data_IF_732951057482
#
_entry.id   IF_732951057482
#
_cell.length_a   1.000
_cell.length_b   1.000
_cell.length_c   1.000
_cell.angle_alpha   90.00
_cell.angle_beta   90.00
_cell.angle_gamma   90.00
#
_symmetry.space_group_name_H-M   'P 1'
#
loop_
_entity.id
_entity.type
_entity.pdbx_description
1 polymer ?
#
# COMPACT_ATOMS: atom_id res chain seq x y z
N UNK A 1 26.74 40.89 -29.76
CA UNK A 1 26.10 42.52 -29.40
C UNK A 1 25.09 42.30 -29.24
N UNK A 2 23.59 42.41 -27.83
CA UNK A 2 23.21 43.11 -27.11
C UNK A 2 22.83 42.49 -26.09
N UNK A 3 23.01 43.18 -25.31
CA UNK A 3 22.64 43.44 -23.81
C UNK A 3 21.53 44.23 -23.97
N UNK A 4 20.59 44.36 -22.97
CA UNK A 4 19.42 44.99 -22.27
C UNK A 4 19.03 44.39 -21.02
N UNK A 5 19.13 44.28 -19.69
CA UNK A 5 18.76 45.30 -18.68
C UNK A 5 17.48 45.57 -18.48
N UNK A 6 17.08 45.06 -16.74
CA UNK A 6 16.41 45.31 -15.66
C UNK A 6 15.32 46.04 -15.83
N UNK A 7 14.48 45.40 -15.12
CA UNK A 7 13.40 46.38 -14.01
C UNK A 7 13.24 45.36 -13.17
N UNK A 8 13.51 46.05 -11.72
CA UNK A 8 13.24 45.82 -10.05
C UNK A 8 11.32 46.60 -10.38
N UNK A 9 10.48 45.86 -9.43
CA UNK A 9 9.27 46.89 -8.71
C UNK A 9 9.18 46.01 -7.68
N UNK A 10 9.62 46.45 -6.56
CA UNK A 10 9.32 46.18 -5.16
C UNK A 10 7.93 46.98 -5.13
N UNK A 11 6.88 46.84 -4.51
CA UNK A 11 5.96 47.05 -3.16
C UNK A 11 5.17 46.37 -2.44
N UNK A 12 5.58 46.18 -1.30
CA UNK A 12 5.15 45.85 0.48
C UNK A 12 4.25 46.31 0.22
N UNK A 13 3.37 46.01 1.50
CA UNK A 13 2.60 46.26 2.24
C UNK A 13 2.01 45.66 3.41
N UNK A 14 2.93 45.62 4.44
CA UNK A 14 2.39 45.10 6.03
C UNK A 14 1.24 45.66 6.15
N UNK A 15 0.33 44.63 7.20
CA UNK A 15 -0.57 45.10 8.45
C UNK A 15 -0.53 44.28 9.16
N UNK A 16 -0.13 44.49 10.42
CA UNK A 16 -0.49 43.72 11.90
C UNK A 16 -1.68 44.19 12.21
N UNK A 17 -2.59 42.60 12.57
CA UNK A 17 -3.87 42.75 14.20
C UNK A 17 -3.57 42.19 14.98
N UNK A 18 -2.87 42.31 15.50
CA UNK A 18 -3.36 41.07 16.67
C UNK A 18 -4.52 41.77 17.65
N UNK A 19 -4.74 40.76 18.03
CA UNK A 19 -5.98 40.98 19.61
C UNK A 19 -6.08 39.48 20.25
N UNK A 20 -5.83 40.07 21.47
CA UNK A 20 -5.64 38.89 22.72
C UNK A 20 -7.15 38.65 23.38
N UNK A 21 -6.66 37.00 24.12
CA UNK A 21 -7.54 37.09 25.21
C UNK A 21 -9.11 37.07 25.47
N UNK A 22 -9.43 35.66 25.47
CA UNK A 22 -10.33 35.91 27.12
C UNK A 22 -10.49 34.26 27.64
N UNK A 23 -10.10 33.32 28.30
CA UNK A 23 -10.69 32.49 29.34
C UNK A 23 -11.13 33.56 30.97
N UNK A 24 -12.55 33.15 30.99
CA UNK A 24 -12.37 31.81 32.47
C UNK A 24 -13.47 31.11 32.48
N UNK A 25 -13.08 29.85 33.05
CA UNK A 25 -12.84 29.50 34.24
C UNK A 25 -14.32 29.46 34.94
N UNK A 26 -14.65 27.88 35.50
CA UNK A 26 -15.07 27.00 36.76
C UNK A 26 -16.76 26.75 36.52
N UNK A 27 -17.15 25.68 36.76
CA UNK A 27 -17.57 24.78 38.36
C UNK A 27 -17.73 23.56 37.88
N UNK A 28 -17.66 22.77 38.66
CA UNK A 28 -17.96 21.47 39.06
C UNK A 28 -18.78 21.68 40.73
N UNK A 29 -19.04 20.68 41.38
CA UNK A 29 -19.99 19.51 41.29
C UNK A 29 -21.49 19.89 42.32
N UNK A 30 -21.95 18.87 43.03
CA UNK A 30 -21.95 17.35 42.70
C UNK A 30 -23.49 16.68 43.17
N UNK A 31 -23.69 15.35 43.01
CA UNK A 31 -24.26 14.30 44.52
C UNK A 31 -25.57 13.92 44.06
N UNK A 32 -25.15 12.28 43.82
CA UNK A 32 -25.83 11.65 44.96
C UNK A 32 -27.29 11.44 44.49
N UNK A 33 -27.62 9.89 44.20
CA UNK A 33 -28.99 9.64 44.58
C UNK A 33 -28.93 7.92 43.86
N UNK A 34 -29.10 7.30 45.01
CA UNK A 34 -29.01 5.62 45.07
C UNK A 34 -30.71 5.07 44.34
N UNK A 35 -30.31 3.98 43.97
CA UNK A 35 -30.85 2.83 44.36
C UNK A 35 -32.53 2.43 43.95
N UNK A 36 -31.99 0.78 43.69
CA UNK A 36 -33.15 -0.03 43.93
C UNK A 36 -33.75 -0.83 42.75
N UNK A 37 -33.58 -2.22 42.45
CA UNK A 37 -33.82 -3.37 42.37
C UNK A 37 -35.59 -3.58 41.30
N UNK A 38 -35.49 -4.00 40.48
CA UNK A 38 -36.31 -5.05 40.80
C UNK A 38 -36.20 -6.03 38.70
N UNK A 39 -36.30 -7.19 39.34
CA UNK A 39 -36.14 -7.96 38.24
C UNK A 39 -37.64 -7.82 37.18
N UNK A 40 -37.68 -8.13 36.26
CA UNK A 40 -38.36 -9.27 35.23
C UNK A 40 -37.81 -9.43 34.00
N UNK A 41 -38.21 -10.96 33.95
CA UNK A 41 -37.90 -11.75 32.77
C UNK A 41 -38.67 -11.38 31.63
N UNK A 42 -38.06 -11.21 30.74
CA UNK A 42 -39.04 -11.27 28.96
C UNK A 42 -38.00 -11.95 27.93
N UNK A 43 -38.33 -13.10 27.75
CA UNK A 43 -37.37 -13.35 26.29
C UNK A 43 -37.90 -13.17 25.28
N UNK A 44 -37.11 -12.35 24.84
CA UNK A 44 -37.52 -11.56 23.43
C UNK A 44 -36.36 -12.22 22.25
N UNK A 45 -37.24 -13.24 21.56
CA UNK A 45 -36.87 -13.81 20.57
C UNK A 45 -35.87 -12.64 19.59
N UNK A 46 -34.74 -13.26 19.67
CA UNK A 46 -33.85 -12.57 18.16
C UNK A 46 -34.63 -13.03 16.74
N UNK A 47 -34.86 -12.87 15.61
CA UNK A 47 -35.17 -12.85 14.30
C UNK A 47 -33.14 -13.53 13.90
N UNK A 48 -33.31 -14.99 14.16
CA UNK A 48 -31.95 -15.13 13.43
C UNK A 48 -31.99 -15.14 11.74
N UNK A 49 -30.99 -13.86 11.66
CA UNK A 49 -30.35 -13.79 10.36
C UNK A 49 -29.61 -14.62 9.73
N UNK A 50 -30.37 -15.90 9.28
CA UNK A 50 -29.62 -16.88 8.18
C UNK A 50 -29.47 -16.24 6.92
N UNK A 51 -28.50 -15.88 6.55
CA UNK A 51 -27.97 -15.81 5.34
C UNK A 51 -26.83 -14.80 4.97
N UNK A 52 -25.59 -15.00 5.92
CA UNK A 52 -24.14 -14.77 5.38
C UNK A 52 -23.56 -16.36 4.96
N UNK A 53 -23.70 -16.23 3.46
CA UNK A 53 -23.15 -16.84 2.79
C UNK A 53 -21.47 -16.45 3.30
N UNK A 54 -21.10 -17.07 4.21
CA UNK A 54 -19.63 -17.18 4.15
C UNK A 54 -19.02 -17.68 3.04
N UNK A 55 -18.58 -16.55 2.07
CA UNK A 55 -17.53 -16.82 1.15
C UNK A 55 -16.38 -17.09 1.81
N UNK A 56 -15.77 -18.57 1.94
CA UNK A 56 -14.71 -18.76 2.14
C UNK A 56 -13.76 -17.76 1.31
N UNK A 57 -13.19 -16.79 2.07
CA UNK A 57 -11.76 -16.08 1.86
C UNK A 57 -10.66 -17.28 1.56
N UNK A 58 -10.50 -17.45 0.79
CA UNK A 58 -9.24 -18.18 0.07
C UNK A 58 -8.02 -17.55 1.38
N UNK A 59 -7.16 -17.94 1.89
CA UNK A 59 -6.72 -17.26 2.75
C UNK A 59 -5.47 -16.80 1.47
N UNK A 60 -5.39 -15.82 2.04
CA UNK A 60 -4.92 -14.35 0.61
C UNK A 60 -3.96 -13.63 1.66
N UNK A 61 -2.74 -13.97 0.97
CA UNK A 61 -1.33 -12.86 1.26
C UNK A 61 -1.80 -12.10 0.38
N UNK A 62 -0.67 -11.19 0.90
CA UNK A 62 -0.26 -9.08 0.26
C UNK A 62 0.72 -9.13 0.42
N UNK A 63 1.72 -9.28 -0.31
CA UNK A 63 3.18 -9.12 -0.47
C UNK A 63 3.09 -7.43 -1.49
N UNK A 64 4.23 -6.65 -0.60
CA UNK A 64 4.58 -5.71 -0.85
C UNK A 64 5.86 -5.06 -1.11
N UNK A 65 6.84 -4.43 -2.06
CA UNK A 65 7.96 -2.98 -1.42
C UNK A 65 7.30 -1.91 -1.82
N UNK A 66 7.51 -1.18 -0.97
CA UNK A 66 7.19 0.21 -1.07
C UNK A 66 8.12 0.99 -0.39
N UNK A 67 8.94 1.79 -2.26
CA UNK A 67 9.79 2.95 -1.58
C UNK A 67 9.36 4.21 -0.67
N UNK A 68 7.96 4.54 -1.14
CA UNK A 68 7.46 5.73 -0.84
C UNK A 68 5.72 5.72 -0.07
N UNK A 69 5.74 4.77 0.52
CA UNK A 69 4.65 4.31 1.68
C UNK A 69 3.54 3.79 -0.12
N UNK A 70 3.52 4.64 -0.88
CA UNK A 70 2.39 5.05 -2.01
C UNK A 70 1.64 3.09 -2.35
N UNK A 71 2.76 2.28 -2.04
CA UNK A 71 2.53 0.43 -2.42
C UNK A 71 1.71 -0.07 -1.00
N UNK A 72 2.61 0.54 -0.09
CA UNK A 72 2.10 -0.10 1.45
C UNK A 72 0.55 0.64 1.50
N UNK A 73 0.04 1.68 1.04
CA UNK A 73 -1.27 2.02 1.23
C UNK A 73 -2.03 1.45 0.59
N UNK A 74 -1.68 0.66 -0.66
CA UNK A 74 -2.65 0.35 -1.52
C UNK A 74 -2.92 -1.24 -0.70
N UNK A 75 -1.51 -1.81 -0.49
CA UNK A 75 -1.47 -3.18 -0.28
C UNK A 75 -2.78 -3.55 0.72
N UNK A 76 -2.16 -2.60 1.97
CA UNK A 76 -3.15 -2.38 3.54
C UNK A 76 -4.49 -2.38 2.88
N UNK A 77 -4.93 -1.82 2.29
CA UNK A 77 -6.54 -1.39 1.01
C UNK A 77 -6.65 -2.88 0.98
N UNK A 78 -5.87 -3.55 -0.09
CA UNK A 78 -6.18 -5.00 0.00
C UNK A 78 -6.33 -5.95 1.20
N UNK A 79 -5.24 -5.92 1.74
CA UNK A 79 -5.41 -6.32 3.31
C UNK A 79 -6.70 -6.47 3.69
N UNK A 80 -6.78 -5.34 4.02
CA UNK A 80 -8.41 -5.11 5.22
C UNK A 80 -9.72 -4.96 4.02
N UNK A 81 -10.08 -5.30 2.72
CA UNK A 81 -11.03 -5.66 1.98
C UNK A 81 -10.82 -6.84 2.39
N UNK A 82 -9.88 -7.83 1.67
CA UNK A 82 -9.75 -9.05 1.57
C UNK A 82 -9.93 -10.28 3.21
N UNK A 83 -9.37 -9.41 4.33
CA UNK A 83 -9.25 -10.22 5.07
C UNK A 83 -7.51 -10.93 5.24
N UNK A 84 -6.76 -10.56 4.20
CA UNK A 84 -5.15 -11.07 3.91
C UNK A 84 -4.36 -10.35 4.95
N UNK A 85 -3.25 -11.63 5.33
CA UNK A 85 -2.08 -11.49 5.94
C UNK A 85 -1.29 -10.14 5.57
N UNK A 86 -0.86 -9.32 5.65
CA UNK A 86 0.28 -8.53 4.78
C UNK A 86 2.04 -8.97 4.73
N UNK A 87 2.44 -8.80 4.02
CA UNK A 87 4.63 -9.03 4.41
C UNK A 87 4.78 -7.72 2.95
N UNK A 88 5.84 -7.01 4.00
CA UNK A 88 6.66 -6.03 3.59
C UNK A 88 8.00 -7.05 2.67
N UNK A 89 7.99 -6.95 1.73
CA UNK A 89 9.80 -6.77 1.23
C UNK A 89 10.76 -5.81 1.76
N UNK A 90 11.29 -5.86 2.87
CA UNK A 90 12.09 -5.48 3.35
C UNK A 90 13.45 -5.32 2.94
N UNK A 91 14.58 -4.65 2.02
CA UNK A 91 15.81 -4.63 1.31
C UNK A 91 16.39 -4.60 2.49
N UNK A 92 17.40 -5.26 3.14
CA UNK A 92 18.70 -5.33 3.99
C UNK A 92 19.35 -4.48 4.29
N UNK A 93 19.54 -3.23 3.12
CA UNK A 93 20.09 -1.93 2.73
C UNK A 93 18.76 -1.15 2.58
N UNK A 94 18.33 -0.49 2.95
CA UNK A 94 17.11 0.13 2.73
C UNK A 94 17.04 1.36 1.55
N UNK A 95 16.45 1.59 0.92
CA UNK A 95 16.69 2.79 -0.43
C UNK A 95 16.89 4.24 0.51
N UNK A 96 17.09 5.08 0.71
CA UNK A 96 17.14 6.57 1.24
C UNK A 96 16.65 7.52 0.32
N UNK A 97 16.33 8.32 0.87
CA UNK A 97 15.31 9.55 -0.91
C UNK A 97 16.60 9.81 -1.30
N UNK A 98 17.72 10.16 -1.26
CA UNK A 98 19.30 9.73 -1.96
C UNK A 98 18.94 8.63 -3.13
N UNK A 99 18.94 7.86 -2.70
CA UNK A 99 19.25 6.11 -3.39
C UNK A 99 18.35 6.11 -4.79
N UNK A 100 16.52 7.05 -4.33
CA UNK A 100 14.92 6.64 -5.17
C UNK A 100 15.74 8.52 -6.09
N UNK A 101 16.64 8.93 -6.15
CA UNK A 101 16.56 9.81 -7.02
C UNK A 101 16.88 9.86 -8.51
N UNK A 102 16.11 9.21 -8.82
CA UNK A 102 15.88 8.71 -10.64
C UNK A 102 16.57 9.84 -11.44
N UNK A 103 16.74 11.28 -11.09
CA UNK A 103 17.72 12.10 -12.06
C UNK A 103 18.88 12.48 -11.62
N UNK A 104 19.28 11.38 -10.68
CA UNK A 104 20.53 11.82 -10.71
C UNK A 104 21.51 10.05 -11.28
N UNK A 105 22.23 10.08 -11.93
CA UNK A 105 23.10 9.18 -12.50
C UNK A 105 23.81 8.43 -12.01
N UNK A 106 24.35 8.98 -10.69
CA UNK A 106 25.11 8.44 -9.52
C UNK A 106 24.63 7.78 -8.12
N UNK A 107 22.93 7.92 -8.67
CA UNK A 107 22.06 7.70 -7.30
C UNK A 107 21.96 5.68 -7.41
N UNK A 108 21.84 5.18 -6.68
CA UNK A 108 21.60 3.58 -6.29
C UNK A 108 20.94 2.76 -7.39
N UNK A 109 19.43 3.59 -7.19
CA UNK A 109 18.11 3.25 -8.05
C UNK A 109 18.41 3.30 -9.74
N UNK A 110 19.95 4.40 -10.13
CA UNK A 110 20.11 4.89 -11.46
C UNK A 110 21.06 3.64 -11.89
N UNK A 111 22.11 3.33 -10.52
CA UNK A 111 23.10 2.20 -11.31
C UNK A 111 22.56 1.22 -11.32
N UNK A 112 21.76 0.34 -10.21
CA UNK A 112 20.79 -0.65 -10.37
C UNK A 112 20.47 -0.45 -12.05
N UNK A 113 20.08 0.22 -12.34
CA UNK A 113 19.04 0.17 -13.76
C UNK A 113 20.12 0.15 -14.55
N UNK A 114 20.95 0.98 -14.78
CA UNK A 114 22.25 0.79 -15.34
C UNK A 114 22.95 -0.72 -15.80
N UNK A 115 22.99 -1.32 -14.58
CA UNK A 115 23.37 -2.37 -14.72
C UNK A 115 22.85 -3.88 -13.81
N UNK A 116 22.04 -4.34 -14.72
CA UNK A 116 20.93 -5.84 -14.16
C UNK A 116 22.06 -6.35 -13.11
N UNK A 117 23.45 -6.52 -12.99
CA UNK A 117 23.81 -7.38 -11.68
C UNK A 117 23.63 -6.79 -10.42
N UNK A 118 23.05 -5.50 -10.38
CA UNK A 118 22.84 -4.61 -9.31
C UNK A 118 21.81 -4.88 -8.31
N UNK A 119 20.84 -5.06 -9.29
CA UNK A 119 19.42 -5.89 -9.01
C UNK A 119 19.22 -6.55 -8.36
N UNK A 120 19.69 -7.69 -7.57
CA UNK A 120 19.81 -8.56 -7.10
C UNK A 120 19.38 -8.13 -5.30
N UNK A 121 18.88 -7.39 -5.32
CA UNK A 121 18.41 -6.77 -3.74
C UNK A 121 18.51 -7.62 -2.42
N UNK A 122 19.26 -8.44 -1.61
CA UNK A 122 18.78 -8.65 -0.67
C UNK A 122 17.31 -8.37 0.53
N UNK A 123 16.91 -9.09 1.11
CA UNK A 123 16.23 -8.76 1.63
C UNK A 123 16.04 -9.48 2.86
N UNK A 124 15.51 -8.64 4.03
CA UNK A 124 15.48 -8.76 5.25
C UNK A 124 14.74 -10.46 5.66
N UNK A 125 13.64 -10.54 4.54
CA UNK A 125 13.13 -12.01 4.39
C UNK A 125 12.33 -11.92 2.81
N UNK A 126 12.92 -13.02 2.86
CA UNK A 126 12.41 -13.69 1.20
C UNK A 126 11.34 -14.96 1.15
N UNK A 127 10.77 -14.96 2.40
CA UNK A 127 10.45 -16.56 2.49
C UNK A 127 9.21 -15.67 3.50
N UNK A 128 7.83 -16.49 3.54
CA UNK A 128 6.61 -16.29 4.11
C UNK A 128 6.13 -17.72 4.94
N UNK A 129 6.10 -17.59 6.38
CA UNK A 129 5.82 -18.33 7.17
C UNK A 129 4.55 -19.12 6.69
N UNK A 130 4.00 -20.01 6.81
CA UNK A 130 2.73 -20.70 6.20
C UNK A 130 2.56 -20.40 4.90
N UNK A 131 3.75 -20.05 4.07
CA UNK A 131 3.44 -20.09 2.37
C UNK A 131 2.66 -21.10 1.70
N UNK A 132 2.22 -22.21 2.33
CA UNK A 132 1.69 -23.88 1.72
C UNK A 132 -0.09 -23.01 2.43
N UNK A 133 -0.72 -22.45 3.04
CA UNK A 133 -1.77 -21.71 3.48
C UNK A 133 -2.09 -21.00 2.25
N UNK A 134 -1.67 -19.84 1.71
CA UNK A 134 -2.17 -19.23 1.09
C UNK A 134 -2.57 -19.81 -0.38
N UNK A 135 -3.49 -19.29 -0.86
CA UNK A 135 -4.26 -19.63 -2.32
C UNK A 135 -4.32 -18.66 -3.24
N UNK A 136 -4.70 -17.47 -2.68
CA UNK A 136 -4.57 -16.09 -3.45
C UNK A 136 -2.67 -15.33 -2.88
N UNK A 137 -2.20 -14.94 -3.92
CA UNK A 137 -0.91 -13.67 -3.65
C UNK A 137 -1.26 -12.66 -4.45
N UNK A 138 -1.35 -11.42 -3.85
CA UNK A 138 -0.95 -9.81 -4.24
C UNK A 138 0.16 -9.95 -4.24
N UNK A 139 0.32 -9.38 -5.44
CA UNK A 139 2.44 -9.02 -5.27
C UNK A 139 2.25 -7.49 -5.64
N UNK A 140 2.69 -6.58 -4.53
CA UNK A 140 2.47 -5.02 -5.09
C UNK A 140 3.81 -4.51 -5.27
N UNK A 141 3.55 -3.26 -5.88
CA UNK A 141 5.57 -2.64 -6.43
C UNK A 141 5.12 -1.65 -7.10
N UNK A 142 6.27 -0.54 -6.72
CA UNK A 142 6.29 1.06 -7.94
C UNK A 142 7.04 0.26 -8.97
N UNK A 143 5.93 1.38 -10.05
CA UNK A 143 7.15 0.65 -11.61
C UNK A 143 8.29 1.75 -11.42
N UNK A 144 9.55 1.04 -11.83
CA UNK A 144 10.86 1.43 -12.09
C UNK A 144 11.07 1.66 -13.07
N UNK A 145 11.49 2.68 -14.16
CA UNK A 145 11.48 2.67 -15.55
C UNK A 145 10.64 1.31 -16.50
N UNK A 146 9.77 1.30 -16.08
CA UNK A 146 8.32 0.53 -16.59
C UNK A 146 8.38 -0.77 -16.91
N UNK A 147 8.94 -1.32 -15.48
CA UNK A 147 9.28 -2.97 -14.84
C UNK A 147 8.81 -2.44 -13.24
N UNK A 148 8.97 -4.02 -12.70
CA UNK A 148 8.38 -3.69 -11.32
C UNK A 148 9.79 -3.49 -10.64
N UNK A 149 9.68 -2.53 -9.35
CA UNK A 149 11.08 -2.52 -8.58
C UNK A 149 11.87 -3.17 -8.54
N UNK A 150 12.86 -3.70 -8.33
CA UNK A 150 13.35 -5.34 -8.60
C UNK A 150 13.70 -5.96 -7.12
N UNK A 151 13.69 -5.40 -5.77
CA UNK A 151 13.21 -6.28 -4.62
C UNK A 151 12.16 -7.11 -4.68
N UNK A 152 11.10 -6.96 -5.61
CA UNK A 152 10.20 -7.99 -5.71
C UNK A 152 10.93 -9.23 -6.62
N UNK A 153 11.73 -9.39 -7.86
CA UNK A 153 11.88 -10.03 -8.03
C UNK A 153 12.68 -11.32 -7.60
N UNK A 154 13.72 -10.57 -6.56
CA UNK A 154 14.34 -11.67 -5.42
C UNK A 154 13.19 -12.37 -5.03
N UNK A 155 12.02 -11.87 -3.99
CA UNK A 155 10.66 -12.89 -3.61
C UNK A 155 10.48 -13.72 -4.74
N UNK A 156 10.09 -13.00 -5.51
CA UNK A 156 9.30 -13.97 -6.68
C UNK A 156 10.50 -15.33 -7.33
N UNK A 157 11.72 -15.16 -7.69
CA UNK A 157 12.75 -16.21 -7.35
C UNK A 157 12.66 -17.22 -6.11
N UNK A 158 12.69 -16.42 -5.08
CA UNK A 158 12.74 -17.54 -4.20
C UNK A 158 11.38 -18.40 -3.59
N UNK A 159 10.71 -18.14 -4.23
CA UNK A 159 9.41 -18.83 -3.76
C UNK A 159 8.66 -19.63 -4.82
N UNK A 160 7.84 -20.99 -4.87
CA UNK A 160 7.37 -21.64 -5.06
C UNK A 160 5.63 -21.22 -5.45
N UNK A 161 5.18 -20.94 -6.18
CA UNK A 161 3.72 -20.39 -6.13
C UNK A 161 2.55 -21.24 -7.69
N UNK A 162 2.90 -22.47 -7.45
CA UNK A 162 2.49 -23.94 -7.70
C UNK A 162 1.35 -23.67 -6.91
N UNK A 163 0.22 -23.68 -7.99
CA UNK A 163 -1.46 -23.83 -7.20
C UNK A 163 -1.72 -22.81 -6.42
N UNK A 164 -0.85 -21.31 -6.94
CA UNK A 164 -1.76 -20.27 -6.06
C UNK A 164 -2.06 -19.35 -7.24
N UNK A 165 -3.12 -18.89 -6.91
CA UNK A 165 -3.48 -17.42 -7.90
C UNK A 165 -2.67 -16.47 -7.83
N UNK A 166 -1.92 -15.41 -8.26
CA UNK A 166 -1.32 -14.50 -8.30
C UNK A 166 -1.69 -13.18 -8.85
N UNK A 167 -1.68 -12.17 -8.22
CA UNK A 167 -2.56 -10.88 -8.82
C UNK A 167 -1.76 -9.82 -8.60
N UNK A 168 -0.77 -9.01 -9.78
CA UNK A 168 0.27 -8.08 -9.27
C UNK A 168 -0.41 -6.79 -9.63
N UNK A 169 -0.19 -6.12 -8.64
CA UNK A 169 -0.64 -4.47 -8.90
C UNK A 169 0.64 -3.49 -8.64
N UNK A 170 0.01 -2.42 -8.93
CA UNK A 170 1.60 -1.75 -9.07
C UNK A 170 0.87 -0.18 -8.66
N UNK A 171 1.98 0.36 -7.97
CA UNK A 171 1.71 2.25 -8.42
C UNK A 171 2.71 3.08 -8.68
N UNK A 172 2.14 3.62 -9.61
CA UNK A 172 2.85 4.38 -10.24
C UNK A 172 2.71 6.23 -10.19
N UNK A 173 3.53 7.19 -10.68
CA UNK A 173 2.93 8.78 -11.07
C UNK A 173 2.15 8.98 -12.27
N UNK A 174 2.59 8.26 -13.04
CA UNK A 174 2.47 8.25 -14.53
C UNK A 174 2.54 7.49 -15.63
N UNK A 175 3.85 6.07 -15.25
CA UNK A 175 3.69 4.99 -16.10
C UNK A 175 2.41 4.07 -15.92
N UNK A 176 1.94 3.23 -16.86
CA UNK A 176 1.12 2.24 -17.19
C UNK A 176 1.94 0.94 -16.11
N UNK A 177 0.70 -0.17 -15.86
CA UNK A 177 1.43 -1.40 -15.87
C UNK A 177 2.66 -2.11 -16.46
N UNK A 178 2.12 -2.10 -17.65
CA UNK A 178 2.86 -2.48 -18.84
C UNK A 178 3.07 -3.98 -18.78
N UNK A 179 3.61 -4.34 -19.28
CA UNK A 179 4.29 -6.17 -18.83
C UNK A 179 4.79 -6.06 -18.00
N UNK A 180 5.11 -5.47 -16.61
CA UNK A 180 5.91 -5.84 -14.95
C UNK A 180 5.14 -7.04 -14.71
N UNK A 181 4.24 -7.41 -14.85
CA UNK A 181 3.31 -8.84 -13.98
C UNK A 181 3.47 -9.85 -14.37
N UNK A 182 3.52 -9.96 -15.98
CA UNK A 182 4.23 -10.57 -16.73
C UNK A 182 5.39 -10.93 -17.37
N UNK A 183 6.39 -9.98 -16.55
CA UNK A 183 8.01 -10.20 -16.55
C UNK A 183 8.17 -10.73 -15.28
N UNK A 184 7.29 -10.71 -14.25
CA UNK A 184 7.40 -11.40 -12.87
C UNK A 184 6.63 -12.73 -12.80
N UNK A 185 5.85 -13.51 -13.53
CA UNK A 185 5.52 -14.35 -14.17
C UNK A 185 6.33 -15.06 -14.77
N UNK A 186 7.16 -14.72 -15.54
CA UNK A 186 8.12 -15.38 -16.42
C UNK A 186 9.31 -15.93 -15.79
N UNK A 187 9.67 -14.92 -14.87
CA UNK A 187 10.31 -15.09 -13.53
C UNK A 187 10.18 -15.84 -12.82
N UNK A 188 9.24 -16.10 -11.86
CA UNK A 188 8.57 -17.20 -11.16
C UNK A 188 8.93 -18.59 -11.61
N UNK A 189 8.12 -18.52 -12.80
CA UNK A 189 8.01 -19.95 -14.25
C UNK A 189 6.90 -20.70 -13.17
N UNK A 190 6.35 -20.34 -12.15
CA UNK A 190 4.78 -20.91 -11.50
C UNK A 190 3.77 -20.17 -11.26
N UNK A 191 2.88 -20.53 -10.77
CA UNK A 191 1.95 -20.04 -10.38
C UNK A 191 0.47 -19.36 -11.85
N UNK A 192 -0.43 -19.35 -11.23
CA UNK A 192 -1.65 -18.80 -11.69
C UNK A 192 -1.68 -17.64 -11.98
N UNK A 193 -0.98 -16.69 -12.89
CA UNK A 193 -0.44 -15.13 -12.95
C UNK A 193 -1.99 -14.72 -13.51
N UNK A 194 -2.91 -13.61 -12.66
CA UNK A 194 -3.44 -12.85 -13.53
C UNK A 194 -3.21 -11.59 -14.11
N UNK A 195 -4.11 -10.79 -14.51
CA UNK A 195 -4.07 -9.16 -15.17
C UNK A 195 -3.94 -8.78 -14.02
N UNK A 196 -2.87 -8.00 -13.54
CA UNK A 196 -2.65 -6.86 -12.19
C UNK A 196 -3.07 -5.57 -12.76
N UNK A 197 -3.63 -4.52 -11.73
CA UNK A 197 -3.63 -3.55 -12.11
C UNK A 197 -3.28 -2.45 -11.43
N UNK A 198 -2.83 -1.24 -12.09
CA UNK A 198 -1.80 -0.15 -11.43
C UNK A 198 -2.79 1.10 -11.28
N UNK A 199 -2.80 1.38 -9.63
CA UNK A 199 -3.14 2.46 -9.24
C UNK A 199 -2.10 3.80 -9.12
N UNK A 200 -2.61 4.85 -9.65
CA UNK A 200 -1.90 6.32 -8.77
C UNK A 200 -1.52 6.80 -7.21
N UNK A 201 -0.45 7.13 -6.82
CA UNK A 201 -0.16 7.15 -5.93
C UNK A 201 -0.91 8.04 -4.88
N UNK A 202 -2.35 8.43 -5.35
CA UNK A 202 -3.36 8.64 -4.23
C UNK A 202 -4.80 8.03 -4.47
N UNK A 203 -4.46 6.66 -4.39
CA UNK A 203 -5.35 4.90 -5.13
C UNK A 203 -6.47 5.35 -3.64
N UNK A 204 -7.57 5.32 -3.68
CA UNK A 204 -8.73 5.27 -2.82
C UNK A 204 -8.72 3.92 -2.46
N UNK A 205 -10.00 3.89 -0.80
CA UNK A 205 -10.43 2.34 -0.88
C UNK A 205 -11.58 2.20 -1.77
N UNK A 206 -12.33 3.15 -1.78
CA UNK A 206 -13.64 2.91 -2.83
C UNK A 206 -12.85 2.36 -4.34
N UNK A 207 -11.80 3.20 -5.06
CA UNK A 207 -11.42 2.53 -6.47
C UNK A 207 -10.53 1.18 -5.94
N UNK A 208 -10.23 0.76 -4.59
CA UNK A 208 -9.32 -0.41 -4.65
C UNK A 208 -10.94 -1.52 -4.34
N UNK A 209 -11.87 -1.11 -4.01
CA UNK A 209 -12.98 -2.10 -3.52
C UNK A 209 -13.47 -2.60 -4.98
N UNK A 210 -13.13 -1.34 -5.55
CA UNK A 210 -14.14 -1.26 -6.95
C UNK A 210 -13.29 -2.59 -7.94
N UNK A 211 -12.15 -2.44 -7.78
CA UNK A 211 -11.02 -3.23 -8.44
C UNK A 211 -10.96 -4.71 -8.00
N UNK A 212 -10.95 -4.76 -6.69
CA UNK A 212 -11.21 -6.52 -5.83
C UNK A 212 -12.37 -7.12 -6.29
N UNK A 213 -13.71 -6.34 -6.53
CA UNK A 213 -14.74 -6.41 -6.66
C UNK A 213 -14.74 -7.01 -8.30
N UNK A 214 -14.03 -6.58 -9.40
CA UNK A 214 -14.03 -6.83 -10.72
C UNK A 214 -13.32 -7.83 -10.85
N UNK A 215 -12.33 -8.70 -9.75
CA UNK A 215 -11.52 -10.03 -9.72
C UNK A 215 -12.57 -11.27 -9.76
N UNK A 216 -12.81 -12.04 -10.08
CA UNK A 216 -13.68 -13.12 -10.09
C UNK A 216 -12.60 -14.09 -8.86
N UNK A 217 -12.67 -13.77 -7.62
CA UNK A 217 -11.64 -14.69 -6.94
C UNK A 217 -12.71 -15.73 -6.39
N UNK A 218 -12.45 -17.02 -6.51
CA UNK A 218 -13.00 -18.29 -6.14
C UNK A 218 -12.68 -18.79 -5.30
#
# INVERSE_FOLDING_TARGET
CFAMALSLAACGNTTSSTNESSTPESSVPPASGEASDTSSTAASQEPAFQGETEVEAGNTLVVYFSATGNTEQAATYIADITGGDLFELEPADPYTDEDLNYNNEDSRVSQEYADESLRDVELVSDTVENWDSYDTVFIGYPIWWGIAAWPVDTFVEANDFTGKTVIPFATSASSGLGESGQLLAELAGTGDWQEGMRFRSSVSEGDMQEWLDSLSLS
#
